data_IF_115982090687
#
_entry.id   IF_115982090687
#
_cell.length_a   1.000
_cell.length_b   1.000
_cell.length_c   1.000
_cell.angle_alpha   90.00
_cell.angle_beta   90.00
_cell.angle_gamma   90.00
#
_symmetry.space_group_name_H-M   'P 1'
#
loop_
_entity.id
_entity.type
_entity.pdbx_description
1 polymer ?
#
# COMPACT_ATOMS: atom_id res chain seq x y z
N UNK A 1 103.63 -3.91 69.24
CA UNK A 1 102.75 -2.97 69.35
C UNK A 1 101.94 -2.49 68.40
N UNK A 2 100.36 -2.82 68.09
CA UNK A 2 99.36 -2.12 68.20
C UNK A 2 99.48 -1.79 66.44
N UNK A 3 98.66 -2.38 65.38
CA UNK A 3 97.41 -1.71 65.62
C UNK A 3 96.55 -2.83 63.83
N UNK A 4 95.42 -3.59 64.34
CA UNK A 4 94.40 -3.49 63.06
C UNK A 4 94.33 -4.60 62.24
N UNK A 5 93.68 -5.62 63.15
CA UNK A 5 93.26 -6.88 62.12
C UNK A 5 92.12 -6.14 62.80
N UNK A 6 90.77 -6.18 62.21
CA UNK A 6 89.50 -6.72 61.70
C UNK A 6 88.53 -6.14 60.53
N UNK A 7 87.87 -6.70 59.62
CA UNK A 7 86.99 -6.68 58.87
C UNK A 7 87.35 -6.82 57.23
N UNK A 8 87.61 -8.00 56.84
CA UNK A 8 86.64 -8.26 55.98
C UNK A 8 87.55 -9.70 54.97
N UNK A 9 86.98 -10.41 54.22
CA UNK A 9 87.02 -11.79 53.91
C UNK A 9 87.63 -13.03 54.90
N UNK A 10 86.60 -14.23 54.88
CA UNK A 10 87.20 -15.42 55.74
C UNK A 10 86.26 -15.83 57.12
N UNK A 11 84.77 -15.89 57.05
CA UNK A 11 84.18 -16.88 57.62
C UNK A 11 83.08 -16.44 57.65
N UNK A 12 81.59 -17.02 56.90
CA UNK A 12 80.87 -17.72 57.72
C UNK A 12 79.83 -18.18 56.25
N UNK A 13 79.74 -19.33 56.00
CA UNK A 13 78.94 -20.30 55.51
C UNK A 13 77.42 -20.00 55.18
N UNK A 14 76.46 -19.59 54.91
CA UNK A 14 75.48 -19.69 54.59
C UNK A 14 74.51 -20.51 53.69
N UNK A 15 73.86 -21.37 54.76
CA UNK A 15 73.20 -22.65 54.76
C UNK A 15 72.21 -22.43 53.25
N UNK A 16 71.85 -23.53 52.15
CA UNK A 16 70.53 -23.68 51.87
C UNK A 16 70.00 -23.99 52.50
N UNK A 17 68.37 -23.21 52.45
CA UNK A 17 67.33 -23.79 52.54
C UNK A 17 66.27 -23.04 51.93
N UNK A 18 65.49 -23.58 50.82
CA UNK A 18 64.51 -23.66 51.10
C UNK A 18 63.92 -22.32 50.53
N UNK A 19 63.31 -21.51 49.53
CA UNK A 19 61.88 -20.98 49.09
C UNK A 19 61.74 -21.19 47.57
N UNK A 20 61.41 -22.53 47.22
CA UNK A 20 61.11 -22.96 46.02
C UNK A 20 60.26 -21.42 45.55
N UNK A 21 60.69 -20.80 44.65
CA UNK A 21 59.84 -19.79 43.62
C UNK A 21 59.92 -21.43 42.72
N UNK A 22 58.70 -21.64 43.13
CA UNK A 22 58.20 -22.52 41.90
C UNK A 22 57.33 -21.62 41.11
N UNK A 23 57.71 -21.26 39.69
CA UNK A 23 57.57 -20.98 38.69
C UNK A 23 56.64 -22.35 38.23
N UNK A 24 55.53 -21.54 38.43
CA UNK A 24 54.33 -23.05 37.83
C UNK A 24 54.48 -22.80 36.38
N UNK A 25 55.68 -22.72 35.41
CA UNK A 25 55.30 -22.37 33.84
C UNK A 25 54.61 -23.65 33.48
N UNK A 26 52.77 -23.34 33.14
CA UNK A 26 51.94 -24.19 32.77
C UNK A 26 52.88 -24.19 31.00
N UNK A 27 53.06 -26.01 30.97
CA UNK A 27 53.58 -25.89 29.61
C UNK A 27 52.19 -26.65 28.92
N UNK A 28 51.09 -25.82 28.10
CA UNK A 28 50.09 -26.59 27.46
C UNK A 28 50.82 -27.54 27.09
N UNK A 29 50.37 -28.25 27.25
CA UNK A 29 50.59 -29.86 25.76
C UNK A 29 49.66 -29.53 24.12
N UNK A 30 50.71 -30.32 23.58
CA UNK A 30 49.87 -29.82 22.17
C UNK A 30 48.22 -30.56 22.06
N UNK A 31 48.12 -31.35 22.67
CA UNK A 31 46.57 -32.07 22.72
C UNK A 31 46.04 -30.95 23.95
N UNK A 32 46.16 -30.09 24.87
CA UNK A 32 45.44 -28.94 25.13
C UNK A 32 45.05 -28.18 24.22
N UNK A 33 45.89 -27.69 23.09
CA UNK A 33 46.15 -26.43 21.79
C UNK A 33 45.10 -26.95 21.37
N UNK A 34 45.49 -28.40 21.09
CA UNK A 34 44.44 -29.06 19.95
C UNK A 34 42.72 -29.23 20.57
N UNK A 35 42.50 -29.57 21.72
CA UNK A 35 41.44 -29.53 22.27
C UNK A 35 40.63 -27.76 22.62
N UNK A 36 41.36 -26.50 22.42
CA UNK A 36 41.04 -25.59 22.61
C UNK A 36 40.46 -25.10 21.05
N UNK A 37 41.26 -25.61 20.01
CA UNK A 37 40.93 -25.19 18.66
C UNK A 37 39.77 -25.65 18.36
N UNK A 38 39.40 -26.91 18.36
CA UNK A 38 38.30 -28.02 18.36
C UNK A 38 37.03 -27.37 18.91
N UNK A 39 37.14 -26.65 20.75
CA UNK A 39 36.22 -25.89 20.68
C UNK A 39 36.11 -24.84 20.02
N UNK A 40 36.75 -23.81 19.45
CA UNK A 40 37.24 -22.84 18.73
C UNK A 40 36.43 -23.05 17.44
N UNK A 41 36.25 -24.16 16.65
CA UNK A 41 35.76 -25.05 15.59
C UNK A 41 34.49 -24.81 15.52
N UNK A 42 34.26 -25.91 16.40
CA UNK A 42 33.25 -26.06 17.40
C UNK A 42 31.75 -24.80 17.54
N UNK A 43 32.14 -23.60 18.12
CA UNK A 43 32.33 -22.15 18.59
C UNK A 43 32.17 -21.79 17.07
N UNK A 44 32.59 -21.67 16.33
CA UNK A 44 32.65 -21.04 14.81
C UNK A 44 31.52 -21.53 13.82
N UNK A 45 31.48 -22.77 13.77
CA UNK A 45 30.72 -23.73 12.90
C UNK A 45 28.84 -23.95 13.68
N UNK A 46 28.64 -23.33 15.18
CA UNK A 46 27.23 -23.00 15.55
C UNK A 46 27.35 -21.53 15.32
N UNK A 47 28.18 -20.94 14.99
CA UNK A 47 27.87 -19.49 14.93
C UNK A 47 27.50 -19.26 13.37
N UNK A 48 28.19 -19.94 12.52
CA UNK A 48 27.63 -20.01 10.89
C UNK A 48 26.85 -20.85 10.82
N UNK A 49 26.08 -21.61 11.60
CA UNK A 49 24.80 -22.05 11.34
C UNK A 49 23.50 -21.35 11.92
N UNK A 50 23.64 -20.71 13.15
CA UNK A 50 22.39 -19.41 12.97
C UNK A 50 22.90 -18.28 12.38
N UNK A 51 23.42 -17.92 11.69
CA UNK A 51 24.20 -16.80 10.58
C UNK A 51 23.22 -17.25 9.62
N UNK A 52 23.32 -18.40 8.94
CA UNK A 52 22.76 -19.00 7.79
C UNK A 52 21.17 -19.16 8.45
N UNK A 53 21.35 -19.31 9.01
CA UNK A 53 19.61 -19.51 9.55
C UNK A 53 19.14 -17.73 9.30
N UNK A 54 19.63 -16.85 9.73
CA UNK A 54 19.21 -15.27 9.77
C UNK A 54 19.29 -15.01 8.29
N UNK A 55 19.97 -15.48 7.71
CA UNK A 55 20.43 -15.47 5.95
C UNK A 55 19.06 -15.94 5.30
N UNK A 56 18.42 -17.01 5.84
CA UNK A 56 17.47 -17.74 5.18
C UNK A 56 16.15 -16.96 5.23
N UNK A 57 15.99 -16.33 6.94
CA UNK A 57 14.79 -15.76 7.37
C UNK A 57 14.64 -14.74 6.37
N UNK A 58 15.95 -13.79 6.26
CA UNK A 58 15.82 -12.66 5.83
C UNK A 58 15.45 -12.94 3.96
N UNK A 59 16.17 -13.96 3.48
CA UNK A 59 15.61 -14.54 2.20
C UNK A 59 14.41 -14.21 2.00
N UNK A 60 13.80 -15.18 2.89
CA UNK A 60 12.20 -15.05 2.87
C UNK A 60 11.33 -14.01 3.04
N UNK A 61 11.67 -13.20 3.73
CA UNK A 61 10.67 -11.97 4.04
C UNK A 61 11.07 -11.12 2.61
N UNK A 62 12.66 -10.98 1.82
CA UNK A 62 13.16 -10.41 0.63
C UNK A 62 11.84 -11.05 -0.51
N UNK A 63 11.86 -12.37 -0.47
CA UNK A 63 10.64 -12.85 -1.73
C UNK A 63 9.12 -12.39 -1.07
N UNK A 64 8.96 -12.19 -0.40
CA UNK A 64 7.55 -12.07 0.34
C UNK A 64 7.09 -10.40 -0.15
N UNK A 65 8.32 -9.54 0.29
CA UNK A 65 8.08 -8.14 -0.30
C UNK A 65 8.51 -7.90 -1.53
N UNK A 66 9.05 -8.79 -2.26
CA UNK A 66 8.78 -8.62 -4.03
C UNK A 66 7.67 -9.07 -4.43
N UNK A 67 7.08 -10.22 -4.30
CA UNK A 67 5.86 -10.78 -4.25
C UNK A 67 4.31 -9.44 -4.48
N UNK A 68 5.10 -9.21 -2.85
CA UNK A 68 3.88 -7.82 -2.61
C UNK A 68 4.18 -7.09 -3.28
N UNK A 69 4.96 -6.26 -3.90
CA UNK A 69 5.66 -5.32 -4.49
C UNK A 69 4.90 -5.55 -6.25
N UNK A 70 4.97 -7.05 -6.44
CA UNK A 70 4.44 -6.86 -7.84
C UNK A 70 3.11 -7.09 -8.06
N UNK A 71 2.32 -7.77 -7.00
CA UNK A 71 0.91 -7.43 -6.64
C UNK A 71 0.31 -6.29 -6.86
N UNK A 72 1.02 -5.50 -6.07
CA UNK A 72 0.83 -3.74 -5.79
C UNK A 72 0.73 -3.23 -7.14
N UNK A 73 2.03 -3.47 -7.89
CA UNK A 73 1.73 -2.96 -9.36
C UNK A 73 1.08 -2.87 -10.24
N UNK A 74 0.57 -4.63 -9.93
CA UNK A 74 -0.36 -4.96 -11.21
C UNK A 74 -1.90 -4.23 -10.73
N UNK A 75 -1.96 -4.12 -9.30
CA UNK A 75 -3.29 -4.05 -8.84
C UNK A 75 -3.40 -2.10 -9.01
N UNK A 76 -2.19 -1.54 -8.99
CA UNK A 76 -1.94 0.04 -9.34
C UNK A 76 -2.74 0.02 -10.55
N UNK A 77 -2.05 -0.46 -12.11
CA UNK A 77 -2.20 -0.44 -13.26
C UNK A 77 -3.76 -0.71 -13.55
N UNK A 78 -3.90 -1.59 -12.77
CA UNK A 78 -5.74 -1.85 -12.88
C UNK A 78 -6.54 -0.92 -12.36
N UNK A 79 -6.26 -0.24 -11.57
CA UNK A 79 -7.44 1.05 -10.77
C UNK A 79 -6.57 1.90 -11.85
N UNK A 80 -5.90 2.34 -12.31
CA UNK A 80 -5.58 3.56 -12.91
C UNK A 80 -6.40 3.15 -14.57
N UNK A 81 -6.40 2.18 -15.17
CA UNK A 81 -7.26 2.13 -16.52
C UNK A 81 -8.59 2.29 -16.06
N UNK A 82 -9.13 1.72 -14.46
CA UNK A 82 -10.70 1.92 -14.05
C UNK A 82 -10.62 2.90 -13.89
N UNK A 83 -9.97 3.92 -13.53
CA UNK A 83 -9.96 5.49 -13.27
C UNK A 83 -10.18 6.27 -14.07
N UNK A 84 -9.51 6.17 -15.26
CA UNK A 84 -9.41 6.93 -16.53
C UNK A 84 -10.53 6.46 -17.48
N UNK A 85 -11.36 4.74 -17.21
CA UNK A 85 -12.49 4.67 -17.83
C UNK A 85 -13.92 5.19 -16.89
N UNK A 86 -13.67 5.39 -15.65
CA UNK A 86 -14.81 6.05 -15.20
C UNK A 86 -14.32 7.81 -15.46
N UNK A 87 -13.35 8.14 -15.46
CA UNK A 87 -12.95 9.72 -15.99
C UNK A 87 -13.90 10.13 -17.70
N UNK A 88 -13.99 8.53 -18.23
CA UNK A 88 -14.46 9.29 -19.54
C UNK A 88 -16.19 8.87 -19.25
N UNK A 89 -16.84 8.39 -18.67
CA UNK A 89 -18.04 7.83 -18.21
C UNK A 89 -18.47 9.00 -17.77
N UNK A 90 -18.36 10.09 -16.86
CA UNK A 90 -17.84 10.90 -16.20
C UNK A 90 -18.48 11.99 -16.99
N UNK A 91 -17.36 12.43 -18.37
CA UNK A 91 -17.53 13.30 -19.01
C UNK A 91 -18.65 13.18 -19.93
N UNK A 92 -18.86 11.93 -20.49
CA UNK A 92 -19.88 11.51 -20.97
C UNK A 92 -21.65 12.28 -20.56
N UNK A 93 -21.33 11.66 -19.25
CA UNK A 93 -22.95 11.76 -18.42
C UNK A 93 -22.57 13.16 -18.22
N UNK A 94 -22.01 14.26 -17.94
CA UNK A 94 -21.90 15.52 -17.75
C UNK A 94 -22.49 16.38 -18.72
N UNK A 95 -21.81 15.52 -20.35
CA UNK A 95 -22.59 16.25 -21.14
C UNK A 95 -23.61 16.11 -21.58
N UNK A 96 -24.01 14.77 -21.76
CA UNK A 96 -25.48 14.23 -21.30
C UNK A 96 -26.46 14.95 -20.63
N UNK A 97 -25.76 15.21 -19.27
CA UNK A 97 -27.17 16.17 -18.61
C UNK A 97 -27.05 17.49 -18.75
N UNK A 98 -25.92 18.35 -19.06
CA UNK A 98 -26.02 19.57 -19.76
C UNK A 98 -27.25 19.45 -20.93
N UNK A 99 -26.81 18.52 -22.09
CA UNK A 99 -27.87 18.80 -23.22
C UNK A 99 -29.35 18.43 -22.95
N UNK A 100 -29.29 17.88 -21.90
CA UNK A 100 -31.04 17.50 -21.32
C UNK A 100 -31.22 18.30 -21.08
N UNK A 101 -30.62 19.30 -19.63
CA UNK A 101 -31.11 20.19 -18.90
C UNK A 101 -32.12 21.23 -19.60
N UNK A 102 -30.75 21.69 -21.24
CA UNK A 102 -31.11 22.49 -21.94
C UNK A 102 -32.41 21.94 -23.04
N UNK A 103 -32.63 20.78 -22.97
CA UNK A 103 -33.45 20.20 -23.77
C UNK A 103 -34.91 20.86 -23.16
N UNK A 104 -34.53 20.01 -21.21
CA UNK A 104 -36.14 20.41 -20.45
C UNK A 104 -36.33 21.89 -20.17
N UNK A 105 -35.50 22.84 -20.17
CA UNK A 105 -35.87 24.61 -20.18
C UNK A 105 -36.71 24.41 -21.19
N UNK A 106 -36.28 23.90 -22.89
CA UNK A 106 -36.80 24.87 -23.57
C UNK A 106 -38.21 24.27 -23.99
N UNK A 107 -38.37 23.24 -23.47
CA UNK A 107 -39.64 22.33 -23.51
C UNK A 107 -40.58 23.07 -21.87
N UNK A 108 -39.88 23.43 -21.11
CA UNK A 108 -40.53 23.77 -19.49
C UNK A 108 -40.97 25.38 -20.21
N UNK A 109 -39.90 25.63 -20.83
CA UNK A 109 -40.43 27.45 -21.12
C UNK A 109 -41.35 27.56 -22.22
N UNK A 110 -41.49 26.29 -23.66
CA UNK A 110 -42.41 26.15 -24.61
C UNK A 110 -43.78 25.90 -24.01
N UNK A 111 -43.82 25.05 -23.24
CA UNK A 111 -45.42 24.90 -22.53
C UNK A 111 -45.76 25.61 -21.22
N UNK A 112 -44.70 26.74 -21.11
CA UNK A 112 -45.21 28.13 -20.34
C UNK A 112 -45.88 28.86 -21.15
N UNK A 113 -44.85 29.38 -21.87
CA UNK A 113 -45.18 30.19 -23.04
C UNK A 113 -46.43 30.01 -24.35
N UNK A 114 -46.22 28.63 -24.57
CA UNK A 114 -47.12 28.50 -25.78
C UNK A 114 -48.49 27.65 -25.15
N UNK A 115 -48.32 27.33 -24.17
CA UNK A 115 -49.25 26.62 -23.51
C UNK A 115 -49.93 27.04 -22.02
N UNK A 116 -49.90 28.42 -22.17
CA UNK A 116 -51.20 28.94 -21.40
C UNK A 116 -52.61 27.86 -21.14
N UNK A 117 -52.91 27.36 -20.24
CA UNK A 117 -53.73 26.49 -20.24
C UNK A 117 -55.19 26.32 -21.39
N UNK A 118 -55.25 27.64 -21.92
CA UNK A 118 -56.06 27.96 -22.98
C UNK A 118 -55.61 27.50 -24.44
N UNK A 119 -54.47 27.57 -24.26
CA UNK A 119 -53.65 27.58 -26.10
C UNK A 119 -54.04 26.50 -26.20
N UNK A 120 -53.74 25.06 -25.58
CA UNK A 120 -52.99 23.79 -25.72
C UNK A 120 -54.56 22.94 -25.65
N UNK A 121 -55.67 23.91 -24.73
CA UNK A 121 -56.86 23.05 -24.42
C UNK A 121 -57.63 23.41 -25.77
N UNK A 122 -57.66 25.37 -26.59
CA UNK A 122 -57.83 25.73 -27.66
C UNK A 122 -57.40 24.30 -28.64
N UNK A 123 -56.36 24.28 -28.74
CA UNK A 123 -55.89 23.05 -29.94
C UNK A 123 -56.57 21.84 -29.91
N UNK A 124 -56.99 21.25 -28.59
CA UNK A 124 -58.27 20.16 -28.95
C UNK A 124 -59.42 21.02 -29.55
N UNK A 125 -59.62 21.62 -28.78
CA UNK A 125 -61.26 22.47 -28.91
C UNK A 125 -62.07 22.64 -29.98
N UNK A 126 -60.58 23.16 -31.14
CA UNK A 126 -60.40 23.98 -32.05
C UNK A 126 -60.05 23.01 -33.02
N UNK A 127 -60.33 21.12 -33.22
CA UNK A 127 -59.88 20.75 -34.06
C UNK A 127 -61.22 20.32 -34.81
N UNK A 128 -61.01 19.84 -36.01
CA UNK A 128 -61.74 19.50 -37.42
C UNK A 128 -62.76 18.37 -37.03
N UNK A 129 -62.45 17.56 -36.15
CA UNK A 129 -63.75 16.44 -35.48
C UNK A 129 -63.27 15.65 -34.68
N UNK A 130 -63.69 14.97 -33.95
CA UNK A 130 -64.18 14.02 -32.25
C UNK A 130 -62.50 13.66 -32.87
N UNK A 131 -62.32 12.72 -34.02
CA UNK A 131 -61.42 11.78 -34.48
C UNK A 131 -60.19 13.03 -34.62
N UNK A 132 -59.91 13.83 -34.67
CA UNK A 132 -58.72 14.59 -34.32
C UNK A 132 -58.11 15.16 -33.41
N UNK A 133 -59.80 15.43 -32.50
CA UNK A 133 -59.32 15.88 -31.36
C UNK A 133 -58.36 14.55 -30.38
N UNK A 134 -59.38 13.23 -30.76
CA UNK A 134 -58.80 12.00 -29.95
C UNK A 134 -57.22 12.07 -30.48
N UNK A 135 -56.63 12.12 -31.67
CA UNK A 135 -55.34 12.28 -31.97
C UNK A 135 -54.74 12.86 -31.35
N UNK A 136 -54.81 14.39 -31.12
CA UNK A 136 -54.20 15.27 -30.30
C UNK A 136 -54.17 15.14 -28.82
N UNK A 137 -55.01 14.49 -28.56
CA UNK A 137 -54.90 14.10 -27.14
C UNK A 137 -54.14 12.51 -26.76
N UNK A 138 -53.80 12.14 -27.80
CA UNK A 138 -52.74 10.71 -27.79
C UNK A 138 -51.06 11.60 -27.69
N UNK A 139 -50.89 12.33 -29.39
CA UNK A 139 -50.38 12.89 -29.19
C UNK A 139 -49.45 14.12 -27.81
N UNK A 140 -50.36 14.01 -26.91
CA UNK A 140 -49.58 15.18 -26.35
C UNK A 140 -49.36 13.95 -25.05
N UNK A 141 -50.10 13.27 -24.63
CA UNK A 141 -49.88 11.94 -23.48
C UNK A 141 -48.56 11.61 -24.02
N UNK A 142 -48.16 11.23 -25.37
CA UNK A 142 -47.02 10.62 -25.89
C UNK A 142 -45.64 11.54 -25.43
N UNK A 143 -45.89 13.04 -26.00
CA UNK A 143 -44.85 13.81 -25.64
C UNK A 143 -44.64 14.13 -23.83
N UNK A 144 -45.73 14.14 -23.36
CA UNK A 144 -45.63 13.85 -21.93
C UNK A 144 -44.85 12.96 -21.17
N UNK A 145 -45.51 11.78 -21.85
CA UNK A 145 -44.46 10.33 -21.31
C UNK A 145 -43.11 10.85 -22.00
N UNK A 146 -42.82 10.89 -22.60
CA UNK A 146 -40.94 11.04 -23.15
C UNK A 146 -40.40 12.16 -22.60
N UNK A 147 -41.19 13.27 -21.85
CA UNK A 147 -40.19 14.51 -20.89
C UNK A 147 -40.25 13.83 -19.76
N UNK A 148 -41.25 12.73 -19.41
CA UNK A 148 -41.37 12.40 -17.79
C UNK A 148 -40.21 11.39 -17.91
N UNK A 149 -39.95 10.08 -19.16
CA UNK A 149 -38.91 9.59 -19.23
C UNK A 149 -37.79 10.04 -19.14
N UNK A 150 -37.71 11.84 -20.15
CA UNK A 150 -36.20 12.47 -19.71
C UNK A 150 -35.36 12.96 -18.50
N UNK A 151 -37.00 13.24 -17.64
CA UNK A 151 -36.75 13.55 -16.54
C UNK A 151 -36.38 12.65 -15.59
N UNK A 152 -36.62 11.28 -15.32
CA UNK A 152 -35.97 10.17 -14.35
C UNK A 152 -34.73 10.17 -15.20
N UNK A 153 -34.55 10.06 -15.98
CA UNK A 153 -33.27 9.44 -16.75
C UNK A 153 -32.48 10.92 -15.91
N UNK A 154 -32.19 12.08 -16.39
CA UNK A 154 -31.36 13.09 -15.91
C UNK A 154 -31.72 12.91 -14.12
N UNK A 155 -32.58 12.59 -13.38
CA UNK A 155 -32.52 11.90 -11.98
C UNK A 155 -31.32 10.70 -11.79
N UNK A 156 -31.57 9.83 -12.56
CA UNK A 156 -30.93 8.62 -12.79
C UNK A 156 -29.23 9.23 -12.70
N UNK A 157 -29.11 9.91 -13.95
CA UNK A 157 -27.49 10.45 -14.55
C UNK A 157 -27.32 11.25 -13.00
N UNK A 158 -27.54 11.82 -12.37
CA UNK A 158 -27.66 13.01 -11.14
C UNK A 158 -26.92 12.26 -10.21
N UNK A 159 -27.19 10.92 -9.82
CA UNK A 159 -27.07 10.46 -8.90
C UNK A 159 -26.50 9.13 -8.91
N UNK A 160 -25.90 9.10 -10.12
CA UNK A 160 -24.64 8.28 -10.27
C UNK A 160 -23.38 9.02 -10.49
#
# INVERSE_FOLDING_TARGET
>A
MKKKILASLLLSTVLVSQAAVLTTVHAETTDEKIAAQDSKISNLTAQQKEAQKQVDEIQTQVTAIQTQQTNLEAENETLQAESKKLEGEITELSKNIVARNESLEKQARSAQTNGAATSYINTIVNSKSITEAISRVAAMSEIVSANNKMLEQQKADKKS
#
